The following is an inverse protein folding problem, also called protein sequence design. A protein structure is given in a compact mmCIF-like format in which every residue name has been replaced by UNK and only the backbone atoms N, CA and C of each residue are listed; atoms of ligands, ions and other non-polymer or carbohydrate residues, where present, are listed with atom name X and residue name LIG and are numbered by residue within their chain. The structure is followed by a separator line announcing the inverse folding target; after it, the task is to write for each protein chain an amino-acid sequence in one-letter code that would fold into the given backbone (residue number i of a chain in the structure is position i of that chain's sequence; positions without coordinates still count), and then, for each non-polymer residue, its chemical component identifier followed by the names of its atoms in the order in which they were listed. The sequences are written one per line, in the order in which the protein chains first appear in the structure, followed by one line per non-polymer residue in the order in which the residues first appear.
data_IF_137550605678
#
_entry.id   IF_137550605678
#
_cell.length_a   1.000
_cell.length_b   1.000
_cell.length_c   1.000
_cell.angle_alpha   90.00
_cell.angle_beta   90.00
_cell.angle_gamma   90.00
#
_symmetry.space_group_name_H-M   'P 1'
#
loop_
_entity.id
_entity.type
_entity.pdbx_description
1 polymer ?
#
# COMPACT_ATOMS: atom_id res chain seq x y z
N UNK A 1 -12.71 -44.08 30.23
CA UNK A 1 -11.51 -43.52 29.82
C UNK A 1 -12.26 -42.97 28.12
N UNK A 2 -12.06 -41.11 28.16
CA UNK A 2 -12.51 -40.41 27.12
C UNK A 2 -11.88 -41.09 25.56
N UNK A 3 -12.80 -40.91 24.80
CA UNK A 3 -12.67 -41.94 23.79
C UNK A 3 -11.80 -40.88 22.40
N UNK A 4 -10.38 -41.46 22.19
CA UNK A 4 -9.98 -40.83 21.09
C UNK A 4 -10.30 -39.90 20.31
N UNK A 5 -11.50 -39.85 19.36
CA UNK A 5 -12.25 -38.93 18.83
C UNK A 5 -12.98 -37.61 19.41
N UNK A 6 -12.76 -37.14 21.39
CA UNK A 6 -13.18 -36.43 21.93
C UNK A 6 -11.84 -35.15 21.72
N UNK A 7 -10.81 -36.05 21.83
CA UNK A 7 -9.83 -35.15 22.01
C UNK A 7 -9.16 -34.36 20.59
N UNK A 8 -9.21 -35.29 19.40
CA UNK A 8 -8.94 -34.65 18.03
C UNK A 8 -10.47 -33.77 17.89
N UNK A 9 -11.29 -33.55 18.34
CA UNK A 9 -12.47 -33.04 17.85
C UNK A 9 -12.20 -31.39 18.66
N UNK A 10 -11.64 -31.53 19.79
CA UNK A 10 -11.29 -30.37 20.34
C UNK A 10 -9.88 -29.79 20.09
N UNK A 11 -8.83 -30.44 19.79
CA UNK A 11 -7.87 -29.80 19.01
C UNK A 11 -8.32 -29.36 17.52
N UNK A 12 -8.81 -29.93 16.71
CA UNK A 12 -9.51 -29.16 15.71
C UNK A 12 -10.37 -28.04 15.48
N UNK A 13 -11.05 -27.42 16.91
CA UNK A 13 -11.75 -26.67 17.36
C UNK A 13 -11.11 -25.34 17.64
N UNK A 14 -9.97 -25.73 18.57
CA UNK A 14 -8.94 -25.09 19.07
C UNK A 14 -8.14 -24.50 17.74
N UNK A 15 -7.51 -25.21 17.15
CA UNK A 15 -6.47 -25.04 15.91
C UNK A 15 -7.79 -24.10 15.05
N UNK A 16 -8.72 -24.04 14.31
CA UNK A 16 -9.91 -23.33 13.57
C UNK A 16 -10.10 -21.98 15.23
N UNK A 17 -10.11 -22.03 15.91
CA UNK A 17 -10.83 -20.60 16.50
C UNK A 17 -8.78 -19.75 16.21
N UNK A 18 -7.85 -20.34 16.43
CA UNK A 18 -6.67 -19.76 16.15
C UNK A 18 -6.88 -19.17 14.57
N UNK A 19 -6.98 -20.25 13.61
CA UNK A 19 -7.50 -19.55 12.57
C UNK A 19 -7.94 -18.62 12.05
N UNK A 20 -9.52 -18.30 12.89
CA UNK A 20 -10.90 -17.28 12.92
C UNK A 20 -9.81 -16.00 13.35
N UNK A 21 -9.00 -16.12 14.60
CA UNK A 21 -8.32 -14.96 14.94
C UNK A 21 -7.38 -14.43 14.24
N UNK A 22 -6.34 -15.04 14.07
CA UNK A 22 -5.23 -14.83 12.51
C UNK A 22 -5.60 -14.22 11.87
N UNK A 23 -7.22 -14.76 11.00
CA UNK A 23 -8.16 -13.92 10.06
C UNK A 23 -8.58 -12.38 10.32
N UNK A 24 -9.24 -12.44 11.35
CA UNK A 24 -9.51 -11.19 11.95
C UNK A 24 -8.45 -10.23 11.88
N UNK A 25 -7.69 -10.60 12.38
CA UNK A 25 -6.52 -9.67 12.63
C UNK A 25 -5.59 -9.39 11.19
N UNK A 26 -5.53 -10.40 10.46
CA UNK A 26 -5.19 -9.76 8.75
C UNK A 26 -5.99 -8.44 8.29
N UNK A 27 -7.29 -9.19 7.87
CA UNK A 27 -8.38 -8.04 8.21
C UNK A 27 -7.95 -6.88 8.61
N UNK A 28 -7.79 -6.40 10.42
CA UNK A 28 -8.01 -5.18 10.67
C UNK A 28 -6.95 -4.77 9.82
N UNK A 29 -5.89 -5.56 9.85
CA UNK A 29 -4.60 -4.72 9.06
C UNK A 29 -4.37 -3.71 7.70
N UNK A 30 -5.57 -4.62 7.38
CA UNK A 30 -5.59 -4.61 5.68
C UNK A 30 -6.39 -3.43 5.41
N UNK A 31 -7.44 -3.53 6.43
CA UNK A 31 -8.44 -2.14 6.41
C UNK A 31 -7.50 -0.63 6.96
N UNK A 32 -6.55 -0.38 7.70
CA UNK A 32 -5.70 0.47 8.38
C UNK A 32 -4.65 0.25 6.81
N UNK A 33 -4.21 -0.88 6.04
CA UNK A 33 -3.74 -0.04 4.95
C UNK A 33 -4.27 0.40 3.81
N UNK A 34 -5.86 0.03 3.69
CA UNK A 34 -6.26 0.57 2.67
C UNK A 34 -6.43 2.25 2.82
N UNK A 35 -7.04 2.35 4.57
CA UNK A 35 -7.05 3.74 4.55
C UNK A 35 -5.65 4.98 4.45
N UNK A 36 -4.79 4.61 4.66
CA UNK A 36 -3.43 4.91 5.19
C UNK A 36 -2.92 5.05 2.93
N UNK A 37 -3.52 4.19 2.23
CA UNK A 37 -3.74 4.46 1.02
C UNK A 37 -4.16 5.24 0.55
N UNK A 38 -5.55 5.29 0.81
CA UNK A 38 -6.73 6.56 0.32
C UNK A 38 -6.04 7.80 1.02
N UNK A 39 -5.38 8.22 1.75
CA UNK A 39 -4.89 9.35 2.78
C UNK A 39 -3.71 9.82 1.34
N UNK A 40 -2.53 8.64 1.54
CA UNK A 40 -1.40 9.18 0.61
C UNK A 40 -2.35 9.53 -0.98
N UNK A 41 -3.06 8.60 -1.51
CA UNK A 41 -3.64 8.82 -2.94
C UNK A 41 -4.38 10.76 -3.16
N UNK A 42 -4.59 10.62 -1.86
CA UNK A 42 -5.52 12.11 -1.80
C UNK A 42 -4.51 13.32 -1.48
N UNK A 43 -3.57 12.79 -0.78
CA UNK A 43 -2.25 13.96 -0.80
C UNK A 43 -1.54 14.11 -2.04
N UNK A 44 -1.06 12.74 -2.65
CA UNK A 44 -0.50 12.91 -4.14
C UNK A 44 -1.42 13.62 -5.48
N UNK A 45 -3.08 13.51 -5.45
CA UNK A 45 -3.86 14.12 -6.34
C UNK A 45 -3.95 15.66 -6.17
N UNK A 46 -4.00 15.82 -4.65
CA UNK A 46 -3.88 17.09 -4.14
C UNK A 46 -2.60 17.97 -4.64
N UNK A 47 -1.77 17.36 -3.94
CA UNK A 47 -0.15 17.93 -4.46
C UNK A 47 0.48 18.19 -6.30
N UNK A 48 -0.62 17.25 -6.93
CA UNK A 48 -0.17 17.47 -8.28
C UNK A 48 -1.20 18.12 -8.88
N UNK A 49 -2.40 18.82 -8.37
CA UNK A 49 -3.26 19.53 -8.77
C UNK A 49 -2.66 20.67 -8.52
N UNK A 50 -2.53 21.00 -7.27
CA UNK A 50 -1.85 22.08 -6.86
C UNK A 50 -0.52 22.65 -7.78
N UNK A 51 0.49 21.76 -8.27
CA UNK A 51 1.63 22.02 -9.04
C UNK A 51 1.40 22.15 -10.58
N UNK A 52 -0.04 21.72 -11.15
CA UNK A 52 -0.20 21.62 -12.27
C UNK A 52 -1.09 23.64 -12.62
N UNK A 53 -1.32 24.07 -11.31
CA UNK A 53 -2.08 25.49 -11.36
C UNK A 53 -0.79 26.57 -11.86
N UNK A 54 0.53 26.18 -11.43
CA UNK A 54 1.53 26.97 -11.28
C UNK A 54 2.08 27.27 -12.43
N UNK A 55 2.64 27.94 -12.93
CA UNK A 55 3.37 28.05 -14.60
C UNK A 55 4.22 27.65 -14.28
N UNK A 56 4.83 27.27 -15.93
CA UNK A 56 5.68 26.21 -15.97
C UNK A 56 7.69 26.35 -15.33
N UNK A 57 7.59 27.46 -15.22
CA UNK A 57 9.08 28.61 -14.74
C UNK A 57 9.13 28.52 -13.26
N UNK A 58 8.12 28.11 -12.63
CA UNK A 58 7.96 28.67 -11.29
C UNK A 58 9.32 27.51 -10.30
N UNK A 59 10.08 28.15 -9.79
CA UNK A 59 11.16 27.29 -9.01
C UNK A 59 10.08 26.96 -7.60
N UNK A 60 10.00 25.76 -7.17
CA UNK A 60 9.67 25.12 -6.04
C UNK A 60 10.55 24.84 -5.12
N UNK A 61 9.93 24.11 -3.84
CA UNK A 61 11.24 23.65 -3.22
C UNK A 61 10.60 21.89 -3.13
N UNK A 62 11.21 21.10 -2.70
CA UNK A 62 10.87 19.68 -2.16
C UNK A 62 12.02 19.45 -0.91
N UNK A 63 11.66 18.53 -0.03
CA UNK A 63 12.33 18.67 1.33
C UNK A 63 13.87 17.84 0.98
N UNK A 64 14.26 17.59 -0.34
CA UNK A 64 15.51 17.36 -0.61
C UNK A 64 16.66 18.62 -1.37
N UNK A 65 15.92 19.65 -1.64
CA UNK A 65 16.34 21.07 -2.12
C UNK A 65 15.09 21.87 -3.35
N UNK A 66 15.91 22.81 -3.76
CA UNK A 66 15.42 23.54 -5.20
C UNK A 66 15.09 22.72 -6.71
N UNK A 67 13.78 22.29 -6.54
CA UNK A 67 13.24 22.15 -8.33
C UNK A 67 12.21 22.98 -8.80
N UNK A 68 12.90 22.86 -10.74
CA UNK A 68 11.54 23.38 -10.99
C UNK A 68 10.29 22.65 -11.45
N UNK A 69 9.41 23.01 -11.38
CA UNK A 69 8.06 22.40 -12.15
C UNK A 69 8.10 21.30 -12.99
N UNK A 70 8.74 21.48 -14.44
CA UNK A 70 9.22 20.66 -15.38
C UNK A 70 10.21 19.32 -14.93
N UNK A 71 11.36 19.74 -14.10
CA UNK A 71 12.18 18.95 -13.55
C UNK A 71 11.19 17.88 -12.45
N UNK A 72 10.51 18.08 -11.88
CA UNK A 72 9.15 17.34 -10.77
C UNK A 72 8.75 16.65 -11.14
N UNK A 73 7.92 17.46 -12.57
CA UNK A 73 6.91 15.86 -13.25
C UNK A 73 7.74 15.00 -14.14
N UNK A 74 8.52 15.62 -14.52
CA UNK A 74 9.29 14.48 -15.65
C UNK A 74 10.08 13.31 -14.54
N UNK A 75 10.30 13.77 -13.51
CA UNK A 75 10.95 12.65 -12.07
C UNK A 75 9.73 12.10 -11.70
N UNK A 76 8.64 12.49 -11.39
CA UNK A 76 7.12 11.64 -10.73
C UNK A 76 6.85 10.72 -11.92
N UNK A 77 6.97 11.22 -13.46
CA UNK A 77 6.50 10.06 -14.51
C UNK A 77 6.84 9.48 -14.43
N UNK A 78 8.45 9.26 -14.64
CA UNK A 78 9.87 8.17 -14.31
C UNK A 78 9.29 7.72 -13.28
N UNK A 79 9.24 7.74 -11.89
CA UNK A 79 9.26 7.00 -10.72
C UNK A 79 7.58 6.24 -11.02
N UNK A 80 6.64 6.98 -11.81
CA UNK A 80 5.65 5.74 -11.17
C UNK A 80 5.62 4.62 -12.71
N UNK A 81 6.46 4.90 -14.11
CA UNK A 81 6.86 4.34 -14.45
C UNK A 81 7.55 3.26 -14.64
N UNK A 82 8.77 3.41 -13.45
CA UNK A 82 9.55 2.16 -12.71
C UNK A 82 8.72 1.54 -11.80
N UNK A 83 8.11 1.95 -11.14
CA UNK A 83 6.84 1.04 -10.32
C UNK A 83 5.82 0.38 -11.01
N UNK A 84 5.28 0.75 -11.76
CA UNK A 84 4.45 -0.29 -12.42
C UNK A 84 5.57 -1.55 -13.67
N UNK A 85 6.92 -0.96 -14.05
CA UNK A 85 7.68 -2.14 -14.51
C UNK A 85 8.10 -3.58 -12.97
N UNK A 86 8.18 -2.77 -12.10
CA UNK A 86 8.62 -3.78 -10.76
C UNK A 86 7.37 -4.31 -10.80
N UNK A 87 5.88 -4.12 -10.59
CA UNK A 87 4.88 -4.77 -10.56
C UNK A 87 4.67 -5.51 -11.77
N UNK A 88 4.85 -5.41 -12.84
CA UNK A 88 4.86 -6.87 -13.68
C UNK A 88 6.12 -7.52 -13.47
N UNK A 89 7.22 -6.78 -13.58
CA UNK A 89 8.25 -8.19 -13.07
C UNK A 89 7.84 -9.09 -12.16
N UNK A 90 7.36 -8.74 -10.93
CA UNK A 90 6.59 -9.29 -9.49
C UNK A 90 5.77 -10.35 -9.80
N UNK A 91 4.89 -9.88 -10.78
CA UNK A 91 3.48 -10.95 -11.27
C UNK A 91 4.24 -12.08 -11.89
N UNK A 92 5.18 -11.73 -13.19
CA UNK A 92 5.71 -13.02 -13.97
C UNK A 92 6.52 -13.81 -13.29
N UNK A 93 7.20 -13.19 -11.74
CA UNK A 93 7.56 -14.08 -10.98
C UNK A 93 7.13 -15.25 -9.57
N UNK A 94 5.73 -15.15 -10.18
CA UNK A 94 4.18 -16.01 -9.47
C UNK A 94 3.84 -16.61 -10.29
#
# INVERSE_FOLDING_TARGET
MAAPMDLELKKAFTELQAKVIDTQQKVKLADIQIEQQNRTKKHVHLTDTEIMTLVDETNMYEGVGRIRKKSYLERSVKEAEDNIREMLMARRAQ
#
